data_IF_298155176713
#
_entry.id   IF_298155176713
#
_cell.length_a   1.000
_cell.length_b   1.000
_cell.length_c   1.000
_cell.angle_alpha   90.00
_cell.angle_beta   90.00
_cell.angle_gamma   90.00
#
_symmetry.space_group_name_H-M   'P 1'
#
loop_
_entity.id
_entity.type
_entity.pdbx_description
1 polymer ?
#
# COMPACT_ATOMS: atom_id res chain seq x y z
N UNK A 1 11.53 -20.51 -19.83
CA UNK A 1 11.90 -20.80 -18.44
C UNK A 1 11.02 -18.63 -18.03
N UNK A 2 10.87 -17.62 -18.70
CA UNK A 2 9.86 -17.17 -17.72
C UNK A 2 8.66 -17.65 -17.99
N UNK A 3 7.70 -17.90 -18.99
CA UNK A 3 6.62 -18.25 -19.12
C UNK A 3 6.56 -19.38 -18.17
N UNK A 4 7.50 -20.60 -17.48
CA UNK A 4 6.97 -21.83 -16.36
C UNK A 4 6.80 -20.82 -15.22
N UNK A 5 7.56 -19.97 -15.36
CA UNK A 5 7.85 -19.24 -14.02
C UNK A 5 6.06 -18.53 -13.58
N UNK A 6 5.38 -17.85 -14.53
CA UNK A 6 4.37 -17.19 -14.48
C UNK A 6 3.24 -18.88 -14.25
N UNK A 7 3.51 -19.80 -15.04
CA UNK A 7 2.21 -20.73 -14.74
C UNK A 7 2.66 -21.34 -13.60
N UNK A 8 4.00 -21.80 -12.98
CA UNK A 8 3.84 -22.19 -11.45
C UNK A 8 3.29 -21.21 -10.60
N UNK A 9 3.98 -19.86 -10.73
CA UNK A 9 2.94 -19.02 -10.29
C UNK A 9 1.48 -18.80 -9.76
N UNK A 10 0.65 -18.81 -11.09
CA UNK A 10 -0.71 -19.11 -10.94
C UNK A 10 -1.28 -20.52 -10.34
N UNK A 11 -0.35 -21.47 -10.36
CA UNK A 11 -0.65 -22.83 -9.76
C UNK A 11 -0.72 -22.70 -8.22
N UNK A 12 0.38 -21.78 -8.06
CA UNK A 12 0.47 -21.53 -6.44
C UNK A 12 -0.97 -20.26 -5.75
N UNK A 13 -0.80 -19.88 -6.68
CA UNK A 13 -1.64 -18.92 -6.18
C UNK A 13 -3.09 -19.18 -6.14
N UNK A 14 -3.48 -19.88 -7.22
CA UNK A 14 -4.96 -20.95 -7.16
C UNK A 14 -4.66 -21.15 -6.14
N UNK A 15 -4.15 -22.17 -5.78
CA UNK A 15 -3.90 -23.28 -4.60
C UNK A 15 -4.13 -22.56 -2.99
N UNK A 16 -3.83 -21.16 -2.83
CA UNK A 16 -3.74 -20.58 -1.86
C UNK A 16 -5.00 -19.52 -1.86
N UNK A 17 -5.69 -19.23 -3.08
CA UNK A 17 -7.27 -18.95 -2.36
C UNK A 17 -8.09 -19.55 -1.55
N UNK A 18 -7.63 -20.84 -1.40
CA UNK A 18 -8.90 -21.85 -0.48
C UNK A 18 -10.09 -22.21 -0.98
N UNK A 19 -11.18 -21.73 -0.45
CA UNK A 19 -12.12 -22.42 -0.44
C UNK A 19 -12.94 -21.48 -2.01
N UNK A 20 -13.51 -21.70 -2.65
CA UNK A 20 -13.88 -21.19 -4.11
C UNK A 20 -13.15 -20.80 -5.18
N UNK A 21 -11.98 -21.48 -5.20
CA UNK A 21 -10.67 -20.96 -5.70
C UNK A 21 -11.04 -21.10 -7.02
N UNK A 22 -11.80 -21.57 -7.60
CA UNK A 22 -11.87 -21.83 -9.51
C UNK A 22 -12.60 -20.60 -9.76
N UNK A 23 -13.88 -19.82 -8.76
CA UNK A 23 -14.52 -18.50 -9.15
C UNK A 23 -13.63 -17.35 -9.53
N UNK A 24 -12.92 -17.45 -7.59
CA UNK A 24 -12.23 -16.25 -7.65
C UNK A 24 -10.99 -16.01 -8.63
N UNK A 25 -10.56 -17.16 -8.74
CA UNK A 25 -9.43 -17.30 -9.61
C UNK A 25 -9.83 -16.64 -11.18
N UNK A 26 -11.06 -17.47 -11.54
CA UNK A 26 -11.67 -17.21 -12.95
C UNK A 26 -11.70 -15.69 -13.08
N UNK A 27 -12.28 -15.65 -11.78
CA UNK A 27 -12.74 -13.97 -11.79
C UNK A 27 -11.19 -12.58 -11.81
N UNK A 28 -10.02 -13.47 -11.26
CA UNK A 28 -9.09 -12.14 -11.27
C UNK A 28 -8.56 -12.34 -12.72
N UNK A 29 -8.78 -13.36 -13.76
CA UNK A 29 -8.54 -14.16 -15.19
C UNK A 29 -9.40 -12.54 -15.62
N UNK A 30 -11.19 -12.87 -15.50
CA UNK A 30 -11.69 -12.07 -16.01
C UNK A 30 -11.41 -10.30 -15.98
N UNK A 31 -11.03 -10.06 -14.56
CA UNK A 31 -10.51 -8.69 -14.88
C UNK A 31 -9.29 -8.16 -15.46
N UNK A 32 -8.83 -8.68 -15.07
CA UNK A 32 -7.31 -8.95 -16.46
C UNK A 32 -7.86 -8.55 -17.64
N UNK A 33 -8.79 -8.66 -18.09
CA UNK A 33 -9.31 -8.95 -19.44
C UNK A 33 -10.36 -8.12 -19.71
N UNK A 34 -10.94 -7.27 -18.97
CA UNK A 34 -11.91 -6.43 -18.86
C UNK A 34 -11.90 -4.96 -18.91
N UNK A 35 -11.48 -4.28 -19.74
CA UNK A 35 -10.93 -2.83 -19.61
C UNK A 35 -11.85 -2.34 -18.73
N UNK A 36 -13.05 -2.02 -19.15
CA UNK A 36 -14.48 -1.24 -18.85
C UNK A 36 -15.65 -2.18 -18.22
N UNK A 37 -15.83 -1.77 -16.91
CA UNK A 37 -16.94 -2.77 -16.24
C UNK A 37 -17.74 -1.88 -15.37
N UNK A 38 -19.00 -1.54 -15.35
CA UNK A 38 -19.75 -0.99 -14.35
C UNK A 38 -20.71 -1.82 -13.01
N UNK A 39 -19.95 -3.13 -13.12
CA UNK A 39 -20.81 -3.76 -12.15
C UNK A 39 -19.97 -4.92 -12.02
N UNK A 40 -19.98 -6.03 -11.19
CA UNK A 40 -19.32 -7.25 -11.05
C UNK A 40 -19.98 -8.35 -12.16
N UNK A 41 -21.03 -7.83 -12.40
CA UNK A 41 -21.60 -8.83 -13.47
C UNK A 41 -21.22 -8.53 -15.15
N UNK A 42 -21.13 -7.30 -15.04
CA UNK A 42 -20.25 -7.01 -16.61
C UNK A 42 -18.86 -8.19 -16.47
N UNK A 43 -18.09 -8.19 -15.38
CA UNK A 43 -17.09 -9.17 -15.25
C UNK A 43 -17.65 -11.02 -15.73
N UNK A 44 -18.14 -11.01 -15.50
CA UNK A 44 -18.58 -12.38 -15.47
C UNK A 44 -19.36 -12.50 -17.22
N UNK A 45 -19.12 -11.48 -17.89
CA UNK A 45 -19.64 -11.67 -19.47
C UNK A 45 -18.11 -11.89 -20.26
N UNK A 46 -17.04 -11.42 -19.42
CA UNK A 46 -15.86 -12.03 -19.85
C UNK A 46 -15.58 -13.72 -20.16
N UNK A 47 -14.82 -13.71 -21.78
CA UNK A 47 -14.69 -14.87 -22.48
C UNK A 47 -14.20 -15.99 -21.27
N UNK A 48 -13.33 -15.79 -20.28
CA UNK A 48 -12.67 -16.62 -19.69
C UNK A 48 -13.27 -16.96 -17.88
N UNK A 49 -14.81 -15.87 -17.92
CA UNK A 49 -15.67 -16.51 -16.73
C UNK A 49 -16.13 -17.54 -17.21
N UNK A 50 -15.94 -18.72 -16.96
CA UNK A 50 -17.35 -19.81 -17.52
C UNK A 50 -18.66 -20.28 -16.84
N UNK A 51 -18.80 -19.38 -15.46
CA UNK A 51 -19.81 -19.19 -14.46
C UNK A 51 -20.74 -18.54 -14.50
N UNK A 52 -21.83 -18.52 -13.61
CA UNK A 52 -23.45 -17.54 -14.47
C UNK A 52 -22.78 -16.28 -12.68
N UNK A 53 -22.61 -14.81 -12.99
CA UNK A 53 -22.43 -14.05 -12.55
C UNK A 53 -23.06 -14.00 -10.63
N UNK A 54 -23.88 -14.72 -10.61
CA UNK A 54 -24.03 -14.99 -9.02
C UNK A 54 -23.18 -15.40 -7.96
N UNK A 55 -22.56 -16.54 -8.73
CA UNK A 55 -20.90 -17.29 -8.19
C UNK A 55 -19.91 -16.31 -7.78
N UNK A 56 -20.03 -15.00 -8.28
CA UNK A 56 -18.88 -13.98 -8.12
C UNK A 56 -19.73 -13.51 -6.19
N UNK A 57 -20.75 -13.11 -6.40
CA UNK A 57 -20.64 -12.80 -5.02
C UNK A 57 -21.05 -14.52 -3.70
N UNK A 58 -21.54 -14.86 -4.04
CA UNK A 58 -21.03 -16.39 -3.61
C UNK A 58 -19.92 -16.70 -2.82
N UNK A 59 -18.97 -16.72 -3.66
CA UNK A 59 -17.07 -16.88 -3.92
C UNK A 59 -16.49 -16.03 -3.08
N UNK A 60 -16.99 -14.27 -3.44
CA UNK A 60 -16.74 -13.53 -2.08
C UNK A 60 -17.11 -13.49 -0.85
N UNK A 61 -18.69 -14.35 -0.45
CA UNK A 61 -19.12 -14.30 0.36
C UNK A 61 -18.35 -15.66 1.32
N UNK A 62 -17.59 -17.01 0.29
CA UNK A 62 -17.42 -18.24 1.10
C UNK A 62 -15.97 -18.01 0.88
N UNK A 63 -15.06 -17.52 0.33
CA UNK A 63 -13.80 -18.08 -0.25
C UNK A 63 -12.83 -17.54 0.94
N UNK A 64 -11.43 -17.76 1.45
CA UNK A 64 -10.78 -18.45 2.43
C UNK A 64 -9.49 -18.36 2.02
N UNK A 65 -8.81 -16.64 1.48
CA UNK A 65 -7.57 -17.01 0.78
C UNK A 65 -6.51 -17.07 2.28
N UNK A 66 -5.74 -17.51 1.87
CA UNK A 66 -4.06 -17.99 2.62
C UNK A 66 -3.51 -16.47 2.82
N UNK A 67 -3.89 -15.43 3.29
CA UNK A 67 -2.73 -14.35 2.95
C UNK A 67 -1.84 -14.36 3.11
N UNK A 68 -1.37 -15.63 4.58
CA UNK A 68 0.50 -15.53 4.62
C UNK A 68 1.04 -16.21 3.73
N UNK A 69 0.53 -17.08 3.06
CA UNK A 69 1.18 -18.13 1.93
C UNK A 69 1.22 -17.30 1.24
N UNK A 70 0.00 -16.78 0.04
CA UNK A 70 0.18 -15.27 -0.93
C UNK A 70 1.22 -14.30 -0.68
N UNK A 71 1.50 -14.03 0.47
CA UNK A 71 2.37 -12.72 0.70
C UNK A 71 3.83 -13.45 0.80
N UNK A 72 4.20 -14.62 1.06
CA UNK A 72 5.30 -15.18 1.21
C UNK A 72 5.61 -15.87 -0.39
N UNK A 73 4.59 -16.19 -1.32
CA UNK A 73 4.37 -16.45 -2.48
C UNK A 73 4.97 -15.46 -3.29
N UNK A 74 4.85 -13.86 -3.40
CA UNK A 74 5.36 -12.92 -3.69
C UNK A 74 6.69 -12.91 -3.55
N UNK A 75 7.00 -12.71 -2.00
CA UNK A 75 8.50 -12.50 -1.47
C UNK A 75 9.54 -13.47 -2.08
N UNK A 76 8.86 -14.62 -2.59
CA UNK A 76 9.52 -15.84 -3.22
C UNK A 76 9.72 -15.01 -4.96
N UNK A 77 8.82 -14.07 -5.34
CA UNK A 77 9.29 -13.77 -6.58
C UNK A 77 10.45 -12.82 -6.54
N UNK A 78 10.86 -11.98 -5.33
CA UNK A 78 11.89 -11.02 -5.19
C UNK A 78 13.34 -11.46 -5.40
N UNK A 79 14.02 -10.77 -5.61
CA UNK A 79 15.90 -10.91 -5.75
C UNK A 79 16.20 -11.32 -4.50
N UNK A 80 16.75 -11.95 -4.17
CA UNK A 80 17.87 -12.67 -3.01
C UNK A 80 18.76 -11.48 -2.20
N UNK A 81 19.65 -11.13 -3.09
CA UNK A 81 20.69 -10.25 -2.78
C UNK A 81 20.57 -9.33 -2.77
N UNK A 82 19.81 -8.80 -2.54
CA UNK A 82 19.61 -7.10 -2.86
C UNK A 82 18.74 -6.59 -1.81
N UNK A 83 18.77 -5.40 -1.23
CA UNK A 83 18.40 -4.64 0.01
C UNK A 83 17.06 -3.89 -0.50
N UNK A 84 15.77 -4.73 -0.22
CA UNK A 84 14.51 -4.32 -1.14
C UNK A 84 14.13 -2.93 -0.44
N UNK A 85 13.64 -2.16 -1.32
CA UNK A 85 13.19 -0.81 -1.10
C UNK A 85 11.52 -1.17 -1.14
N UNK A 86 11.00 -1.23 0.37
CA UNK A 86 9.92 -1.04 0.58
C UNK A 86 8.65 0.57 0.57
N UNK A 87 7.61 0.53 0.01
CA UNK A 87 6.84 1.93 0.57
C UNK A 87 5.73 1.61 1.11
N UNK A 88 5.20 2.08 2.05
CA UNK A 88 3.91 1.90 3.28
C UNK A 88 3.20 2.95 2.47
N UNK A 89 1.39 3.05 2.35
CA UNK A 89 1.05 3.53 2.27
C UNK A 89 -0.47 3.98 3.01
N UNK A 90 -1.56 3.99 2.87
CA UNK A 90 -3.10 3.60 2.93
C UNK A 90 -3.88 4.82 1.91
N UNK A 91 -4.96 4.28 1.62
CA UNK A 91 -6.00 4.53 0.77
C UNK A 91 -7.50 4.20 1.39
N UNK A 92 -8.58 5.13 0.93
CA UNK A 92 -9.74 5.02 1.00
C UNK A 92 -10.38 4.17 -0.10
N UNK A 93 -11.72 3.41 0.50
CA UNK A 93 -12.18 2.64 -0.72
C UNK A 93 -13.64 3.71 -0.25
N UNK A 94 -14.28 5.06 -0.82
CA UNK A 94 -15.00 5.62 -0.96
C UNK A 94 -16.64 5.46 -0.95
N UNK A 95 -17.44 5.10 0.51
CA UNK A 95 -18.88 4.29 0.16
C UNK A 95 -19.57 5.34 1.24
N UNK A 96 -20.24 6.61 1.04
CA UNK A 96 -20.40 7.29 1.66
C UNK A 96 -22.32 6.57 1.60
N UNK A 97 -22.95 6.30 0.43
CA UNK A 97 -24.24 5.73 0.29
C UNK A 97 -24.08 4.38 0.45
N UNK A 98 -23.53 3.83 0.92
CA UNK A 98 -23.89 2.54 1.43
C UNK A 98 -23.99 2.08 2.83
N UNK A 99 -24.65 2.50 3.09
CA UNK A 99 -25.95 2.94 4.29
C UNK A 99 -26.31 1.43 4.97
N UNK A 100 -25.70 -0.09 4.10
CA UNK A 100 -26.02 -1.50 4.53
C UNK A 100 -24.85 -1.71 4.86
N UNK A 101 -23.36 -1.55 4.49
CA UNK A 101 -21.96 -1.69 4.68
C UNK A 101 -21.71 -1.34 6.20
N UNK A 102 -21.30 -2.05 7.23
CA UNK A 102 -20.89 -2.40 8.37
C UNK A 102 -19.17 -2.04 8.17
N UNK A 103 -19.41 -1.28 9.95
CA UNK A 103 -17.92 -1.31 10.05
C UNK A 103 -17.14 0.35 9.19
N UNK A 104 -18.55 0.93 8.49
CA UNK A 104 -17.74 2.53 7.54
C UNK A 104 -17.00 3.30 8.41
N UNK A 105 -15.79 4.10 8.14
CA UNK A 105 -15.12 5.20 9.15
C UNK A 105 -15.10 6.39 8.38
N UNK A 106 -14.43 7.21 8.93
CA UNK A 106 -14.20 8.27 8.63
C UNK A 106 -12.92 8.31 8.05
N UNK A 107 -12.63 8.84 6.92
CA UNK A 107 -11.43 8.39 6.43
C UNK A 107 -11.01 9.57 5.25
N UNK A 108 -9.82 10.17 5.15
CA UNK A 108 -9.12 10.85 4.59
C UNK A 108 -9.37 10.67 3.30
N UNK A 109 -9.43 11.65 2.38
CA UNK A 109 -9.80 11.57 0.38
C UNK A 109 -9.26 12.57 -0.13
N UNK A 110 -8.34 12.87 -0.66
CA UNK A 110 -8.15 13.81 -2.02
C UNK A 110 -9.49 14.62 -2.59
N UNK A 111 -10.49 13.60 -2.55
CA UNK A 111 -11.68 14.30 -3.03
C UNK A 111 -12.90 14.38 -2.02
N UNK A 112 -13.30 16.17 -1.93
CA UNK A 112 -14.11 16.75 -1.05
C UNK A 112 -15.13 16.66 -0.95
N UNK A 113 -15.68 16.08 0.04
CA UNK A 113 -17.15 15.87 0.69
C UNK A 113 -17.77 17.57 0.57
N UNK A 114 -19.41 17.50 0.71
CA UNK A 114 -19.82 18.78 0.64
C UNK A 114 -19.39 19.41 1.61
N UNK A 115 -18.87 21.02 1.81
CA UNK A 115 -18.17 21.91 2.96
C UNK A 115 -16.45 21.55 2.83
N UNK A 116 -15.99 21.11 1.94
CA UNK A 116 -15.03 21.70 1.09
C UNK A 116 -13.58 20.76 2.23
N UNK A 117 -14.08 19.52 2.92
CA UNK A 117 -13.32 18.73 3.56
C UNK A 117 -12.66 17.58 2.93
N UNK A 118 -11.23 17.48 2.84
CA UNK A 118 -11.02 16.26 2.36
C UNK A 118 -11.23 14.95 3.31
N UNK A 119 -12.07 14.38 3.61
CA UNK A 119 -12.57 13.31 4.31
C UNK A 119 -13.57 12.72 3.13
N UNK A 120 -13.62 11.07 3.89
CA UNK A 120 -14.59 10.58 2.94
C UNK A 120 -15.42 9.33 4.27
N UNK A 121 -16.45 8.89 3.55
CA UNK A 121 -16.66 7.83 4.53
C UNK A 121 -16.84 6.14 3.80
N UNK A 122 -16.16 5.63 4.27
CA UNK A 122 -15.85 4.24 4.29
C UNK A 122 -15.55 3.20 4.44
N UNK A 123 -14.20 2.52 3.64
CA UNK A 123 -13.23 1.85 4.72
C UNK A 123 -12.24 2.50 3.73
N UNK A 124 -10.84 2.75 4.95
CA UNK A 124 -9.58 2.40 5.01
C UNK A 124 -8.47 0.98 4.49
N UNK A 125 -7.70 1.29 3.76
CA UNK A 125 -6.72 -0.02 3.49
C UNK A 125 -5.60 0.31 3.43
N UNK A 126 -4.49 -0.68 4.21
CA UNK A 126 -2.78 -0.08 4.24
C UNK A 126 -2.31 -0.82 3.49
N UNK A 127 -1.47 -0.40 2.58
CA UNK A 127 -0.59 -1.29 1.44
C UNK A 127 0.88 -1.56 1.86
N UNK A 128 1.67 -2.73 1.95
CA UNK A 128 3.11 -2.86 2.17
C UNK A 128 3.61 -3.16 0.78
N UNK A 129 4.41 -2.40 -0.67
CA UNK A 129 4.49 -2.83 -1.40
C UNK A 129 6.28 -2.70 -1.80
N UNK A 130 6.35 -3.52 -2.71
CA UNK A 130 8.23 -4.09 -2.65
C UNK A 130 8.53 -2.29 -4.17
N UNK A 131 9.22 -1.67 -4.44
CA UNK A 131 9.53 -1.00 -5.14
C UNK A 131 10.99 -1.51 -6.62
N UNK A 132 10.65 -2.29 -7.36
CA UNK A 132 11.63 -2.98 -8.26
C UNK A 132 12.56 -2.31 -8.91
N UNK A 133 11.73 -1.17 -9.60
CA UNK A 133 12.52 -0.17 -9.91
C UNK A 133 13.15 1.30 -9.77
N UNK A 134 14.51 1.69 -10.14
CA UNK A 134 14.30 3.57 -9.65
C UNK A 134 13.98 4.34 -10.57
N UNK A 135 13.47 4.17 -11.60
CA UNK A 135 11.88 4.58 -12.20
C UNK A 135 11.52 3.90 -13.26
N UNK A 136 9.47 4.19 -12.84
CA UNK A 136 8.87 3.45 -13.39
C UNK A 136 7.61 3.59 -12.60
N UNK A 137 6.92 2.78 -12.97
CA UNK A 137 5.32 2.38 -12.35
C UNK A 137 4.86 1.16 -11.47
N UNK A 138 6.02 0.42 -11.37
CA UNK A 138 5.73 -0.46 -10.63
C UNK A 138 6.21 -0.67 -9.32
N UNK A 139 4.49 -0.70 -8.31
CA UNK A 139 4.93 -1.14 -7.05
C UNK A 139 3.98 -2.34 -7.12
N UNK A 140 4.93 -3.10 -5.94
CA UNK A 140 4.28 -4.58 -6.23
C UNK A 140 3.77 -4.78 -4.67
N UNK A 141 2.71 -4.97 -4.19
CA UNK A 141 2.09 -4.86 -3.39
C UNK A 141 2.38 -6.66 -2.56
N UNK A 142 2.93 -6.76 -1.78
CA UNK A 142 3.10 -8.18 -0.69
C UNK A 142 1.85 -7.77 0.40
N UNK A 143 1.47 -6.87 0.91
CA UNK A 143 0.28 -6.72 1.71
C UNK A 143 -0.78 -5.70 1.54
N UNK A 144 -1.64 -5.99 1.24
CA UNK A 144 -2.81 -4.69 1.35
C UNK A 144 -4.41 -5.09 2.05
N UNK A 145 -4.48 -5.12 3.18
CA UNK A 145 -5.44 -4.98 3.81
C UNK A 145 -6.41 -3.74 4.41
N UNK A 146 -7.45 -4.39 4.63
CA UNK A 146 -8.08 -3.39 5.08
C UNK A 146 -8.10 -2.51 6.48
N UNK A 147 -8.38 -1.90 6.98
CA UNK A 147 -7.65 -1.06 8.20
C UNK A 147 -8.96 -1.47 9.13
N UNK A 148 -8.93 -1.94 9.79
CA UNK A 148 -10.52 -2.24 10.53
C UNK A 148 -10.80 -1.04 11.46
N UNK A 149 -12.14 -0.90 12.03
CA UNK A 149 -12.49 0.17 12.97
C UNK A 149 -11.81 -0.04 14.27
N UNK A 150 -11.44 -0.85 14.66
CA UNK A 150 -10.72 -0.57 16.00
C UNK A 150 -8.78 -0.35 16.09
N UNK A 151 -8.50 -0.32 14.53
CA UNK A 151 -7.16 0.39 14.94
C UNK A 151 -6.93 1.14 13.79
N UNK A 152 -6.04 2.04 14.21
CA UNK A 152 -5.74 3.50 12.96
C UNK A 152 -4.10 2.87 12.07
N UNK A 153 -4.20 3.54 11.04
CA UNK A 153 -3.18 3.64 10.13
C UNK A 153 -1.71 2.97 10.46
N UNK A 154 -1.44 3.43 11.29
CA UNK A 154 0.01 3.47 12.20
C UNK A 154 -0.22 1.84 11.93
N UNK A 155 -1.22 1.46 13.52
CA UNK A 155 -1.07 0.30 13.69
C UNK A 155 -1.00 -1.14 12.79
N UNK A 156 -2.09 -0.52 11.58
CA UNK A 156 -2.01 -1.25 10.56
C UNK A 156 -0.58 -1.43 9.82
N UNK A 157 -0.53 -0.44 9.43
CA UNK A 157 1.39 -0.16 8.76
C UNK A 157 2.28 -0.77 9.68
N UNK A 158 2.09 -0.61 10.99
CA UNK A 158 4.06 -1.31 11.54
C UNK A 158 3.49 -3.29 11.76
N UNK A 159 1.86 -3.14 12.06
CA UNK A 159 1.97 -4.50 11.94
C UNK A 159 2.44 -5.29 10.81
N UNK A 160 1.68 -5.17 9.45
CA UNK A 160 1.95 -5.39 8.01
C UNK A 160 3.46 -5.57 7.88
N UNK A 161 4.19 -4.21 8.37
CA UNK A 161 5.77 -4.48 8.27
C UNK A 161 6.69 -5.20 8.72
N UNK A 162 5.86 -5.03 10.60
CA UNK A 162 6.25 -6.58 10.84
C UNK A 162 6.43 -8.01 9.94
N UNK A 163 5.14 -8.20 9.89
CA UNK A 163 4.89 -9.17 9.18
C UNK A 163 5.77 -9.29 7.24
N UNK A 164 5.82 -8.49 6.96
CA UNK A 164 6.45 -8.66 5.61
C UNK A 164 8.38 -8.89 6.19
N UNK A 165 8.65 -8.22 6.58
CA UNK A 165 9.87 -8.40 7.68
C UNK A 165 10.70 -9.62 8.49
N UNK A 166 9.72 -10.40 8.83
CA UNK A 166 10.03 -11.30 9.29
C UNK A 166 10.43 -12.35 7.82
N UNK A 167 9.98 -12.39 6.66
CA UNK A 167 9.60 -13.42 5.59
C UNK A 167 11.03 -12.82 4.95
N UNK A 168 11.68 -11.73 4.84
CA UNK A 168 12.14 -11.14 3.91
C UNK A 168 14.06 -11.28 4.68
N UNK A 169 14.68 -11.97 3.32
CA UNK A 169 16.15 -12.62 3.74
C UNK A 169 17.04 -11.09 4.00
N UNK A 170 16.82 -9.90 3.60
CA UNK A 170 17.99 -8.86 3.88
C UNK A 170 17.19 -7.93 4.43
N UNK A 171 17.67 -6.88 5.36
CA UNK A 171 16.51 -5.63 5.59
C UNK A 171 16.28 -4.81 4.93
N UNK A 172 15.22 -4.80 4.92
CA UNK A 172 14.57 -3.59 4.32
C UNK A 172 14.98 -1.81 3.94
N UNK A 173 14.78 -1.34 3.17
CA UNK A 173 14.75 0.07 3.16
C UNK A 173 12.84 0.46 3.53
N UNK A 174 12.59 1.23 4.15
CA UNK A 174 10.79 1.39 4.14
C UNK A 174 10.74 2.59 4.21
N UNK A 175 9.77 3.09 2.93
CA UNK A 175 9.49 4.65 2.89
C UNK A 175 8.38 4.94 3.10
N UNK A 176 8.24 6.25 3.68
CA UNK A 176 6.66 6.45 4.08
C UNK A 176 6.04 7.71 4.44
N UNK A 177 5.28 8.81 3.81
CA UNK A 177 4.52 9.77 3.99
C UNK A 177 4.63 10.30 5.40
N UNK A 178 3.76 11.59 5.33
CA UNK A 178 4.31 12.77 6.58
C UNK A 178 2.74 12.15 7.31
N UNK A 179 1.96 11.37 7.18
CA UNK A 179 1.23 10.51 8.30
C UNK A 179 1.91 9.87 9.41
N UNK A 180 2.84 9.22 8.88
CA UNK A 180 3.62 8.46 9.32
C UNK A 180 4.94 8.98 10.13
N UNK A 181 5.17 10.28 9.31
CA UNK A 181 6.49 10.79 10.09
C UNK A 181 5.70 11.24 12.00
N UNK A 182 5.97 10.69 12.65
CA UNK A 182 5.29 10.80 13.81
C UNK A 182 5.81 9.80 15.42
N UNK A 183 6.24 10.18 16.37
CA UNK A 183 6.57 9.55 17.39
C UNK A 183 5.88 7.98 17.71
N UNK A 184 4.49 8.16 17.28
CA UNK A 184 4.15 6.70 17.70
C UNK A 184 4.47 5.57 16.54
N UNK A 185 4.78 5.92 15.36
CA UNK A 185 5.28 5.52 14.26
C UNK A 185 6.61 5.18 14.37
N UNK A 186 7.41 5.50 15.01
CA UNK A 186 8.68 5.45 15.37
C UNK A 186 8.97 4.57 16.72
N UNK A 187 7.96 4.88 17.34
CA UNK A 187 7.98 4.11 18.52
C UNK A 187 7.64 2.51 18.29
N UNK A 188 6.80 2.32 17.65
CA UNK A 188 6.07 0.38 17.01
C UNK A 188 7.01 0.06 15.98
N UNK A 189 8.06 0.85 15.14
CA UNK A 189 8.69 0.44 14.36
C UNK A 189 10.05 0.19 15.21
N UNK A 190 10.33 0.19 16.08
CA UNK A 190 11.50 -0.04 17.20
C UNK A 190 12.28 -1.75 16.87
N UNK A 191 11.48 -2.10 16.69
CA UNK A 191 11.87 -3.66 17.39
C UNK A 191 11.10 -4.85 15.80
N UNK A 192 11.35 -3.82 14.82
CA UNK A 192 10.94 -4.35 13.30
C UNK A 192 12.14 -4.28 12.58
N UNK A 193 12.60 -5.36 12.08
CA UNK A 193 14.08 -5.38 11.28
C UNK A 193 13.91 -4.80 10.06
N UNK A 194 13.87 -3.26 9.68
CA UNK A 194 14.00 -2.28 9.15
C UNK A 194 14.15 -1.10 8.73
N UNK A 195 14.87 -0.22 7.91
CA UNK A 195 15.20 0.77 8.30
C UNK A 195 14.12 1.93 7.31
N UNK A 196 13.71 3.02 7.91
CA UNK A 196 12.53 3.61 7.86
C UNK A 196 13.46 5.09 7.27
N UNK A 197 12.63 5.55 6.24
CA UNK A 197 12.91 7.00 5.59
C UNK A 197 10.98 7.10 5.62
N UNK A 198 11.50 8.22 6.72
CA UNK A 198 9.79 8.99 6.54
C UNK A 198 9.90 10.53 6.27
N UNK A 199 8.66 11.24 5.50
CA UNK A 199 8.59 12.33 5.27
C UNK A 199 7.79 13.26 6.62
N UNK A 200 8.87 14.32 7.39
CA UNK A 200 8.13 14.87 7.84
C UNK A 200 7.22 16.22 7.57
N UNK A 201 6.38 16.88 8.20
CA UNK A 201 5.92 17.90 7.93
C UNK A 201 6.56 19.13 8.68
N UNK A 202 6.43 19.85 7.91
CA UNK A 202 7.32 21.03 8.48
C UNK A 202 7.09 21.97 9.45
N UNK A 203 5.83 21.87 10.01
CA UNK A 203 5.69 22.02 11.17
C UNK A 203 6.01 21.38 12.77
N UNK A 204 6.62 20.52 12.42
CA UNK A 204 7.25 19.50 13.97
C UNK A 204 8.04 20.28 14.60
N UNK A 205 9.04 19.85 15.55
CA UNK A 205 9.25 20.34 16.49
C UNK A 205 10.24 18.91 16.87
N UNK A 206 11.52 18.83 16.86
CA UNK A 206 11.90 17.68 17.19
C UNK A 206 13.26 18.08 18.45
N UNK A 207 14.03 17.18 18.92
CA UNK A 207 14.88 17.64 20.21
C UNK A 207 16.37 17.12 19.60
N UNK A 208 17.25 18.14 19.79
CA UNK A 208 18.58 17.36 20.19
C UNK A 208 18.81 16.60 21.49
N UNK A 209 20.06 16.20 21.21
CA UNK A 209 20.70 15.08 22.06
C UNK A 209 20.48 16.26 23.12
N UNK A 210 20.44 15.34 24.78
CA UNK A 210 20.20 16.08 26.56
C UNK A 210 21.92 16.35 26.37
N UNK A 211 22.17 17.57 26.91
CA UNK A 211 24.12 17.96 27.43
C UNK A 211 24.19 16.49 28.03
N UNK A 212 25.56 16.74 28.69
CA UNK A 212 26.29 15.91 29.77
C UNK A 212 25.60 16.14 31.05
N UNK A 213 25.38 15.30 31.75
CA UNK A 213 25.16 15.28 33.04
C UNK A 213 25.89 16.18 33.98
N UNK A 214 25.22 17.33 34.35
CA UNK A 214 26.20 17.79 35.11
C UNK A 214 26.77 17.73 37.30
N UNK A 215 25.94 16.09 37.50
CA UNK A 215 25.90 15.78 38.67
C UNK A 215 24.95 16.20 39.12
N UNK A 216 23.82 17.33 38.87
CA UNK A 216 23.13 18.12 39.77
C UNK A 216 21.70 18.30 39.79
N UNK A 217 20.52 17.54 40.63
CA UNK A 217 19.16 17.21 39.66
C UNK A 217 18.87 16.42 38.89
N UNK A 218 17.65 16.48 38.27
CA UNK A 218 17.35 15.19 37.93
C UNK A 218 18.01 15.55 36.11
N UNK A 219 18.62 14.33 35.39
CA UNK A 219 19.06 14.21 34.02
C UNK A 219 18.11 14.95 33.28
N UNK A 220 18.64 15.65 32.57
CA UNK A 220 17.92 16.14 31.08
C UNK A 220 17.49 14.84 30.15
N UNK A 221 16.42 14.77 29.53
CA UNK A 221 16.00 13.50 28.52
C UNK A 221 16.14 14.29 27.39
N UNK A 222 16.33 15.63 26.61
CA UNK A 222 16.55 16.20 26.06
C UNK A 222 17.14 17.83 25.92
N UNK A 223 18.00 17.65 24.49
CA UNK A 223 18.54 18.92 24.24
C UNK A 223 17.72 19.91 23.53
N UNK A 224 18.41 20.65 23.06
CA UNK A 224 17.78 22.35 22.46
C UNK A 224 16.39 21.88 21.35
N UNK A 225 15.66 22.50 21.59
CA UNK A 225 14.28 22.07 20.29
C UNK A 225 14.50 22.52 18.90
N UNK A 226 14.42 21.69 17.87
CA UNK A 226 14.76 22.34 16.72
C UNK A 226 13.37 21.82 16.04
N UNK A 227 12.79 23.24 16.00
CA UNK A 227 11.74 23.58 14.69
C UNK A 227 12.13 23.44 13.51
N UNK A 228 11.32 22.39 12.52
CA UNK A 228 11.57 22.62 11.31
C UNK A 228 11.18 23.83 10.54
N UNK A 229 10.46 24.69 10.84
CA UNK A 229 9.86 25.79 9.81
C UNK A 229 10.53 27.01 10.54
N UNK A 230 11.55 27.07 11.31
CA UNK A 230 12.44 28.34 12.42
C UNK A 230 13.95 27.53 12.10
N UNK A 231 14.34 28.57 11.21
CA UNK A 231 15.68 28.33 10.99
C UNK A 231 16.68 28.87 12.43
N UNK A 232 16.01 29.86 12.91
CA UNK A 232 17.31 29.92 13.96
C UNK A 232 17.06 29.18 15.18
N UNK A 233 16.48 27.69 14.82
CA UNK A 233 16.14 26.89 16.18
C UNK A 233 17.03 25.59 15.76
N UNK A 234 17.83 25.51 15.01
CA UNK A 234 18.41 24.60 13.87
C UNK A 234 19.72 24.69 14.78
N UNK A 235 20.61 23.58 14.75
CA UNK A 235 21.84 23.10 15.32
C UNK A 235 23.00 23.33 13.84
N UNK A 236 24.09 23.66 14.29
CA UNK A 236 24.90 23.46 12.66
C UNK A 236 24.47 22.12 11.93
N UNK A 237 24.82 22.02 10.82
CA UNK A 237 24.87 20.95 9.55
C UNK A 237 26.30 19.72 10.13
N UNK A 238 25.21 18.79 10.03
CA UNK A 238 26.59 17.48 10.58
C UNK A 238 27.04 17.33 8.95
N UNK A 239 26.18 17.87 8.04
CA UNK A 239 26.88 17.22 6.58
C UNK A 239 26.02 18.37 5.41
N UNK A 240 26.69 18.58 4.56
CA UNK A 240 25.59 19.01 3.51
C UNK A 240 26.48 18.85 2.02
N UNK A 241 25.47 18.69 0.69
CA UNK A 241 25.86 18.33 -0.42
C UNK A 241 25.26 19.30 -1.41
N UNK A 242 25.95 19.75 -2.52
CA UNK A 242 25.16 19.85 -3.53
C UNK A 242 24.95 18.81 -4.96
N UNK A 243 24.22 18.21 -5.52
CA UNK A 243 24.05 17.16 -6.39
C UNK A 243 23.13 17.99 -7.49
N UNK A 244 23.99 17.59 -8.93
CA UNK A 244 23.13 18.19 -9.81
C UNK A 244 21.88 17.23 -10.98
N UNK A 245 21.08 17.14 -10.63
CA UNK A 245 20.05 15.75 -10.71
C UNK A 245 19.74 16.03 -11.93
N UNK A 246 19.26 14.85 -12.93
CA UNK A 246 19.15 15.28 -14.40
C UNK A 246 17.58 15.45 -14.75
N UNK A 247 16.34 15.33 -14.06
CA UNK A 247 15.06 15.94 -13.91
C UNK A 247 15.14 17.04 -13.17
N UNK A 248 15.51 17.15 -11.95
CA UNK A 248 15.51 18.20 -10.95
C UNK A 248 16.44 19.48 -10.88
N UNK A 249 17.36 19.13 -11.56
CA UNK A 249 18.07 20.83 -11.50
C UNK A 249 19.31 20.44 -10.37
N UNK A 250 20.07 21.92 -10.07
CA UNK A 250 20.71 21.48 -8.54
C UNK A 250 19.49 21.39 -7.17
N UNK A 251 20.13 20.15 -6.67
CA UNK A 251 19.70 19.91 -5.61
C UNK A 251 20.44 20.10 -4.21
N UNK A 252 20.33 20.51 -3.30
CA UNK A 252 21.02 20.91 -2.16
C UNK A 252 20.25 20.38 -0.73
N UNK A 253 21.62 19.22 0.00
CA UNK A 253 20.83 18.15 0.99
C UNK A 253 21.81 18.51 1.84
N UNK A 254 20.60 18.57 3.08
CA UNK A 254 21.25 19.27 4.13
C UNK A 254 21.14 18.15 5.57
N UNK A 255 22.04 17.41 6.23
CA UNK A 255 22.16 16.39 7.17
C UNK A 255 22.35 17.12 8.82
N UNK A 256 21.80 16.95 9.95
CA UNK A 256 21.54 16.68 11.09
C UNK A 256 21.58 15.58 11.94
N UNK A 257 21.90 15.10 12.67
CA UNK A 257 22.71 13.55 13.00
C UNK A 257 21.63 14.34 14.43
N UNK A 258 21.48 12.88 15.44
CA UNK A 258 20.98 12.71 16.79
C UNK A 258 19.87 13.45 17.13
N UNK A 259 18.71 13.83 16.16
CA UNK A 259 17.49 14.64 16.52
C UNK A 259 16.53 13.42 16.58
N UNK A 260 15.76 13.65 17.78
CA UNK A 260 14.53 12.75 18.19
C UNK A 260 13.36 13.15 18.79
N UNK A 261 11.79 12.76 18.14
CA UNK A 261 10.91 13.30 18.88
C UNK A 261 10.53 13.28 20.59
N UNK A 262 10.11 14.71 21.36
CA UNK A 262 10.15 14.36 22.30
C UNK A 262 9.65 13.09 23.07
N UNK A 263 8.91 12.10 22.78
CA UNK A 263 8.65 10.90 22.97
C UNK A 263 9.41 9.79 22.55
N UNK A 264 10.45 10.01 22.15
CA UNK A 264 11.61 8.56 21.30
C UNK A 264 12.76 9.12 21.88
N UNK A 265 13.15 9.54 23.21
CA UNK A 265 14.33 10.11 22.93
C UNK A 265 16.06 9.10 23.13
N UNK A 266 15.00 7.72 23.38
CA UNK A 266 16.18 6.51 23.28
C UNK A 266 16.32 6.16 21.86
N UNK A 267 15.75 6.58 20.93
CA UNK A 267 15.48 6.54 19.47
C UNK A 267 15.74 7.39 18.64
N UNK A 268 17.05 7.96 18.75
CA UNK A 268 17.37 8.59 17.80
C UNK A 268 17.41 8.94 16.31
N UNK A 269 17.67 9.87 15.11
CA UNK A 269 17.40 9.78 14.08
C UNK A 269 18.23 10.95 13.43
N UNK A 270 18.43 10.40 11.50
CA UNK A 270 19.32 11.59 11.01
C UNK A 270 18.06 12.13 10.23
N UNK A 271 17.92 13.46 10.31
CA UNK A 271 17.33 14.07 9.87
C UNK A 271 17.66 15.43 8.59
N UNK A 272 17.18 15.10 7.03
CA UNK A 272 17.79 15.57 5.71
C UNK A 272 16.74 16.52 5.75
N UNK A 273 17.21 17.30 4.74
CA UNK A 273 16.53 18.45 4.09
C UNK A 273 17.03 18.70 2.97
N UNK A 274 16.03 18.65 2.13
CA UNK A 274 16.01 18.73 0.78
C UNK A 274 15.48 19.88 -0.58
N UNK A 275 15.77 20.66 -1.08
CA UNK A 275 15.77 21.92 -1.65
C UNK A 275 16.51 21.70 -2.93
N UNK A 276 15.49 22.76 -4.06
CA UNK A 276 15.81 22.71 -4.91
C UNK A 276 15.98 24.03 -5.49
N UNK A 277 17.21 23.89 -6.14
CA UNK A 277 17.69 25.61 -6.01
C UNK A 277 17.85 26.05 -7.53
N UNK A 278 17.30 27.43 -7.99
CA UNK A 278 17.56 27.78 -9.31
C UNK A 278 19.11 28.42 -9.43
N UNK A 279 19.37 29.21 -10.84
CA UNK A 279 20.59 29.06 -11.21
C UNK A 279 21.47 29.77 -10.44
N UNK A 280 20.25 31.04 -9.80
CA UNK A 280 21.50 31.75 -8.97
C UNK A 280 21.39 31.75 -7.74
N UNK A 281 20.88 29.53 -6.93
CA UNK A 281 20.92 29.18 -5.76
C UNK A 281 19.86 29.87 -4.95
N UNK A 282 18.66 30.53 -5.58
CA UNK A 282 17.58 30.44 -4.23
C UNK A 282 16.95 29.19 -4.53
N UNK A 283 15.92 29.15 -3.57
CA UNK A 283 14.51 28.07 -3.63
C UNK A 283 14.20 28.21 -4.77
N UNK A 284 13.64 27.22 -5.75
CA UNK A 284 12.89 27.03 -6.95
C UNK A 284 11.94 26.33 -6.44
N UNK A 285 11.56 25.63 -5.34
CA UNK A 285 9.90 25.92 -4.75
C UNK A 285 10.39 26.08 -3.10
N UNK A 286 9.19 26.66 -2.88
CA UNK A 286 8.91 27.46 -1.46
C UNK A 286 9.16 26.83 0.17
N UNK A 287 8.97 25.26 -0.41
CA UNK A 287 8.51 24.00 0.55
C UNK A 287 9.86 23.73 0.84
N UNK A 288 10.73 23.34 1.31
CA UNK A 288 11.74 22.05 1.10
C UNK A 288 10.78 20.66 1.53
N UNK A 289 11.52 19.53 1.02
CA UNK A 289 11.99 18.20 1.99
C UNK A 289 12.02 18.04 2.55
N UNK A 290 11.55 17.27 3.84
CA UNK A 290 12.18 16.89 4.52
C UNK A 290 11.50 15.26 5.34
N UNK A 291 12.55 14.79 5.55
CA UNK A 291 13.16 13.40 5.66
C UNK A 291 13.74 13.36 7.02
N UNK A 292 13.32 11.99 8.05
CA UNK A 292 14.00 11.60 9.12
C UNK A 292 14.18 10.08 8.46
N UNK A 293 15.58 9.60 8.85
CA UNK A 293 15.61 8.37 8.95
C UNK A 293 16.26 7.34 10.05
N UNK A 294 15.64 6.84 10.44
CA UNK A 294 15.70 6.17 11.36
C UNK A 294 15.84 4.52 11.57
N UNK A 295 17.53 4.11 11.59
CA UNK A 295 17.51 2.77 10.89
C UNK A 295 19.20 2.73 11.35
N UNK A 296 19.66 1.83 11.05
CA UNK A 296 21.25 1.38 10.69
C UNK A 296 22.15 1.94 9.84
N UNK A 297 21.89 1.44 8.74
CA UNK A 297 22.50 2.02 7.57
C UNK A 297 22.23 2.71 6.61
N UNK A 298 22.73 4.15 6.53
CA UNK A 298 21.58 5.30 5.47
C UNK A 298 22.66 4.83 4.61
N UNK A 299 21.84 4.69 3.34
CA UNK A 299 22.69 5.11 2.39
C UNK A 299 23.15 6.45 1.99
N UNK A 300 24.20 6.70 1.48
CA UNK A 300 24.85 8.02 0.72
C UNK A 300 23.73 9.35 0.75
N UNK A 301 24.32 10.40 1.09
CA UNK A 301 23.36 11.31 1.52
C UNK A 301 23.30 11.44 0.20
N UNK A 302 23.71 11.75 -1.10
CA UNK A 302 23.36 12.08 -2.47
C UNK A 302 22.27 10.42 -2.77
N UNK A 303 22.21 10.03 -2.21
CA UNK A 303 21.10 8.98 -2.82
C UNK A 303 19.83 8.52 -1.81
N UNK A 304 20.15 8.64 -0.81
CA UNK A 304 18.73 8.13 0.49
C UNK A 304 17.70 9.17 0.16
N UNK A 305 17.69 10.98 -0.52
CA UNK A 305 16.47 11.49 0.06
C UNK A 305 15.64 11.00 -2.25
N UNK A 306 16.65 9.80 -2.84
CA UNK A 306 16.01 10.01 -4.26
C UNK A 306 15.23 8.32 -3.96
N UNK A 307 15.24 7.82 -2.77
CA UNK A 307 14.77 6.47 -2.20
C UNK A 307 13.35 6.76 -2.07
N UNK A 308 13.08 7.97 -1.23
CA UNK A 308 11.69 9.20 -1.34
C UNK A 308 10.83 9.17 -2.34
N UNK A 309 10.99 9.18 -3.20
CA UNK A 309 10.80 10.14 -4.96
C UNK A 309 10.30 9.02 -5.22
N UNK A 310 10.88 7.48 -5.22
CA UNK A 310 10.21 6.53 -5.63
C UNK A 310 9.24 5.85 -4.42
N UNK A 311 8.60 6.11 -3.83
CA UNK A 311 7.22 6.48 -2.74
C UNK A 311 6.14 6.41 -3.88
N UNK A 312 6.24 7.51 -4.90
CA UNK A 312 5.01 7.90 -5.31
C UNK A 312 4.63 7.04 -6.26
N UNK A 313 5.41 5.72 -6.58
CA UNK A 313 4.88 4.44 -7.44
C UNK A 313 3.45 4.09 -6.84
N UNK A 314 3.71 3.76 -5.34
CA UNK A 314 2.56 3.05 -4.53
C UNK A 314 1.31 3.95 -4.68
N UNK A 315 1.45 5.21 -5.06
CA UNK A 315 0.16 6.38 -5.43
C UNK A 315 -0.53 5.99 -7.07
N UNK A 316 0.84 5.84 -7.94
CA UNK A 316 0.34 5.18 -9.19
C UNK A 316 0.00 3.87 -9.42
N UNK A 317 -0.29 2.59 -8.49
CA UNK A 317 -0.53 1.75 -8.25
C UNK A 317 -2.57 2.20 -7.40
N UNK A 318 -2.44 2.44 -6.98
CA UNK A 318 -3.59 2.93 -6.20
C UNK A 318 -4.36 3.02 -7.64
N UNK A 319 -4.20 4.37 -8.06
CA UNK A 319 -4.65 4.98 -9.12
C UNK A 319 -5.06 3.59 -9.94
N UNK A 320 -3.76 2.92 -10.50
CA UNK A 320 -3.72 1.35 -11.42
C UNK A 320 -5.35 0.76 -10.74
N UNK A 321 -5.08 0.02 -9.62
CA UNK A 321 -6.05 -0.70 -8.87
C UNK A 321 -7.15 -0.39 -9.14
N UNK A 322 -7.91 1.53 -8.87
CA UNK A 322 -9.31 1.80 -9.04
C UNK A 322 -9.68 2.12 -10.23
N UNK A 323 -8.95 2.68 -11.29
CA UNK A 323 -9.34 2.62 -12.49
C UNK A 323 -9.35 1.70 -13.50
N UNK A 324 -8.28 0.71 -13.50
CA UNK A 324 -8.04 -0.88 -14.43
C UNK A 324 -8.35 -2.44 -13.81
N UNK A 325 -8.23 -1.99 -12.26
CA UNK A 325 -8.43 -3.46 -11.77
C UNK A 325 -10.12 -3.21 -11.13
N UNK A 326 -10.66 -2.52 -11.54
CA UNK A 326 -12.22 -1.96 -10.64
C UNK A 326 -11.90 -2.51 -9.34
N UNK A 327 -11.40 -1.83 -8.55
CA UNK A 327 -11.24 -2.34 -7.21
C UNK A 327 -12.19 -1.72 -6.27
N UNK A 328 -12.32 -0.43 -6.87
CA UNK A 328 -13.90 0.43 -6.20
C UNK A 328 -15.19 -0.23 -6.50
N UNK A 329 -15.19 -0.79 -7.30
CA UNK A 329 -16.71 -0.82 -8.61
C UNK A 329 -17.82 -1.50 -7.67
N UNK A 330 -17.54 -2.96 -7.10
CA UNK A 330 -18.20 -3.72 -6.16
C UNK A 330 -18.63 -2.95 -4.81
N UNK A 331 -20.00 -2.89 -5.23
CA UNK A 331 -21.20 -2.45 -4.31
C UNK A 331 -21.49 -3.82 -2.80
N UNK A 332 -20.57 -4.44 -2.20
CA UNK A 332 -19.83 -5.29 -1.03
C UNK A 332 -20.91 -4.77 -0.16
N UNK A 333 -21.55 -5.48 0.44
CA UNK A 333 -21.89 -5.04 2.12
C UNK A 333 -21.57 -5.51 3.20
N UNK A 334 -20.61 -6.86 3.53
CA UNK A 334 -19.68 -6.96 4.59
C UNK A 334 -18.37 -6.63 4.62
N UNK A 335 -17.39 -6.42 5.37
CA UNK A 335 -15.92 -6.21 5.53
C UNK A 335 -15.49 -7.57 5.17
N UNK A 336 -15.76 -8.05 5.16
CA UNK A 336 -15.39 -9.71 4.94
C UNK A 336 -15.38 -9.85 3.06
N UNK A 337 -16.30 -9.97 2.78
CA UNK A 337 -16.49 -9.72 1.46
C UNK A 337 -15.12 -7.93 0.25
N UNK A 338 -15.82 -7.55 1.26
CA UNK A 338 -14.76 -6.27 0.69
C UNK A 338 -13.16 -6.52 0.76
N UNK A 339 -13.18 -7.21 2.05
CA UNK A 339 -11.67 -7.99 1.93
C UNK A 339 -11.03 -8.99 1.26
N UNK A 340 -12.10 -9.78 0.63
CA UNK A 340 -11.69 -11.15 0.00
C UNK A 340 -11.42 -10.24 -1.29
N UNK A 341 -12.14 -9.55 -1.96
CA UNK A 341 -12.34 -8.80 -3.18
C UNK A 341 -10.62 -8.29 -3.26
N UNK A 342 -10.21 -7.63 -2.18
CA UNK A 342 -9.34 -6.64 -2.06
C UNK A 342 -8.33 -7.50 -2.25
N UNK A 343 -8.00 -8.96 -1.27
CA UNK A 343 -7.33 -9.54 -1.46
C UNK A 343 -6.76 -10.40 -3.13
N UNK A 344 -7.42 -10.17 -3.80
CA UNK A 344 -7.19 -10.31 -5.45
C UNK A 344 -6.21 -9.41 -6.18
N UNK A 345 -6.28 -8.37 -5.96
CA UNK A 345 -5.56 -6.89 -6.33
C UNK A 345 -3.90 -7.28 -6.70
N UNK A 346 -3.26 -7.47 -5.02
CA UNK A 346 -2.07 -7.99 -5.24
C UNK A 346 -1.42 -9.04 -6.11
N UNK A 347 -2.49 -10.25 -6.03
CA UNK A 347 -2.38 -11.27 -6.59
C UNK A 347 -2.26 -10.92 -8.45
N UNK A 348 -3.33 -9.82 -8.99
CA UNK A 348 -3.43 -9.51 -10.28
C UNK A 348 -2.06 -8.95 -10.40
N UNK A 349 -1.97 -8.18 -9.85
CA UNK A 349 -0.52 -7.02 -10.04
C UNK A 349 0.68 -8.23 -9.92
N UNK A 350 1.41 -8.95 -9.05
CA UNK A 350 1.98 -9.98 -9.34
C UNK A 350 2.13 -10.88 -10.65
N UNK A 351 0.98 -10.93 -11.29
CA UNK A 351 0.73 -11.62 -12.14
C UNK A 351 0.83 -10.86 -13.55
N UNK A 352 1.08 -9.82 -13.53
CA UNK A 352 1.48 -8.80 -14.06
C UNK A 352 2.30 -8.21 -14.29
N UNK A 353 3.20 -8.08 -13.31
CA UNK A 353 4.47 -8.26 -12.86
C UNK A 353 5.80 -9.58 -13.92
N UNK A 354 5.06 -10.88 -13.59
CA UNK A 354 5.99 -12.02 -13.93
C UNK A 354 5.36 -12.02 -15.83
N UNK A 355 4.20 -11.54 -16.32
CA UNK A 355 4.00 -11.26 -17.23
C UNK A 355 4.69 -10.28 -18.21
N UNK A 356 5.09 -9.04 -17.48
CA UNK A 356 5.56 -8.50 -18.39
C UNK A 356 6.99 -8.24 -19.23
N UNK A 357 7.58 -9.57 -19.17
CA UNK A 357 9.18 -9.73 -19.87
C UNK A 357 8.23 -11.15 -20.90
N UNK A 358 6.91 -11.72 -21.45
CA UNK A 358 6.86 -12.59 -22.09
C UNK A 358 6.25 -11.46 -22.78
N UNK A 359 5.28 -10.35 -22.41
CA UNK A 359 4.27 -9.60 -23.93
C UNK A 359 5.00 -8.87 -24.31
N UNK A 360 4.44 -9.09 -25.95
CA UNK A 360 5.03 -7.52 -26.78
C UNK A 360 4.36 -6.24 -26.14
N UNK A 361 4.50 -4.86 -26.52
CA UNK A 361 3.89 -4.00 -26.40
C UNK A 361 3.12 -3.82 -27.68
N UNK A 362 1.82 -3.84 -27.21
CA UNK A 362 0.49 -3.53 -28.16
C UNK A 362 -0.02 -2.59 -28.23
N UNK A 363 0.40 -1.17 -28.45
CA UNK A 363 0.23 0.20 -28.25
C UNK A 363 -1.13 0.41 -28.71
N UNK A 364 -2.26 1.29 -28.47
CA UNK A 364 -3.19 1.42 -29.46
C UNK A 364 -2.91 2.65 -30.60
N UNK A 365 -3.69 3.02 -31.39
CA UNK A 365 -3.44 3.87 -32.50
C UNK A 365 -3.00 5.59 -31.86
N UNK A 366 -3.61 5.83 -30.76
CA UNK A 366 -3.30 6.75 -30.13
C UNK A 366 -2.10 6.70 -28.55
N UNK A 367 -1.68 5.55 -29.06
CA UNK A 367 -0.29 5.51 -27.85
C UNK A 367 1.06 5.22 -28.26
N UNK A 368 1.86 6.03 -27.61
CA UNK A 368 3.80 5.61 -27.88
C UNK A 368 3.78 4.00 -27.84
N UNK A 369 5.12 3.96 -28.36
CA UNK A 369 5.62 2.39 -28.06
C UNK A 369 6.29 2.65 -26.61
N UNK A 370 6.30 1.83 -25.78
CA UNK A 370 6.97 2.02 -24.60
C UNK A 370 8.50 1.22 -24.71
N UNK A 371 9.62 1.22 -24.07
CA UNK A 371 10.61 0.54 -24.13
C UNK A 371 10.44 -0.27 -22.99
N UNK A 372 9.76 0.52 -21.71
CA UNK A 372 9.15 -0.79 -20.82
C UNK A 372 7.99 -0.90 -20.29
N UNK A 373 7.67 -1.97 -20.31
CA UNK A 373 6.35 -2.59 -19.79
C UNK A 373 5.96 -1.76 -18.55
N UNK A 374 4.15 -1.01 -18.79
CA UNK A 374 3.90 -0.64 -17.39
C UNK A 374 2.52 -1.48 -17.40
N UNK A 375 2.38 -1.34 -15.77
CA UNK A 375 0.90 -2.43 -15.45
C UNK A 375 -0.14 -2.38 -16.80
N UNK A 376 -0.49 -1.02 -16.98
CA UNK A 376 -1.66 -1.18 -17.77
C UNK A 376 -1.39 -1.86 -19.54
N UNK A 377 -0.09 -1.58 -19.60
CA UNK A 377 0.29 -1.80 -20.93
C UNK A 377 0.15 -3.62 -20.85
N UNK A 378 1.16 -4.37 -20.13
CA UNK A 378 0.98 -5.73 -19.68
C UNK A 378 -0.19 -6.18 -19.66
N UNK A 379 -1.57 -5.33 -18.76
CA UNK A 379 -2.85 -6.07 -18.55
C UNK A 379 -3.48 -6.00 -20.05
N UNK A 380 -3.40 -5.15 -21.44
CA UNK A 380 -3.72 -4.73 -22.44
C UNK A 380 -3.21 -6.20 -22.77
N UNK A 381 -1.66 -6.62 -23.16
CA UNK A 381 -1.36 -7.95 -23.80
C UNK A 381 -2.19 -9.36 -23.02
N UNK A 382 -2.97 -9.42 -21.71
CA UNK A 382 -3.22 -10.76 -20.98
C UNK A 382 -3.68 -11.47 -21.53
N UNK A 383 -4.36 -11.21 -22.70
CA UNK A 383 -5.53 -12.10 -23.60
C UNK A 383 -4.68 -12.95 -24.32
N UNK A 384 -4.04 -12.65 -25.42
CA UNK A 384 -2.95 -13.75 -25.70
C UNK A 384 -1.95 -14.27 -24.48
N UNK A 385 -1.98 -14.12 -23.75
CA UNK A 385 -0.80 -15.02 -22.30
C UNK A 385 -2.36 -15.69 -21.99
N UNK A 386 -3.21 -15.91 -21.31
CA UNK A 386 -4.51 -16.89 -21.31
C UNK A 386 -4.44 -17.60 -22.11
N UNK A 387 -4.73 -17.30 -23.65
CA UNK A 387 -5.34 -18.00 -24.52
C UNK A 387 -4.09 -19.11 -25.02
N UNK A 388 -2.56 -18.99 -24.47
CA UNK A 388 -1.75 -20.12 -24.32
C UNK A 388 -1.60 -21.15 -23.44
N UNK A 389 -1.79 -19.81 -22.20
CA UNK A 389 -1.17 -20.82 -20.70
C UNK A 389 -2.72 -21.67 -20.22
N UNK A 390 -3.97 -20.91 -20.86
CA UNK A 390 -4.94 -21.60 -20.05
C UNK A 390 -5.53 -21.01 -18.43
N UNK A 391 -6.14 -21.83 -17.97
CA UNK A 391 -6.94 -21.88 -16.59
C UNK A 391 -6.35 -23.34 -15.49
N UNK A 392 -5.84 -22.84 -14.51
CA UNK A 392 -5.72 -23.54 -13.34
C UNK A 392 -7.09 -24.11 -12.83
N UNK A 393 -8.08 -23.60 -13.30
CA UNK A 393 -9.78 -23.84 -12.77
C UNK A 393 -10.60 -25.21 -13.25
N UNK A 394 -11.28 -25.53 -12.50
CA UNK A 394 -11.62 -26.79 -12.86
C UNK A 394 -12.80 -26.18 -13.56
N UNK A 395 -13.76 -27.22 -14.50
CA UNK A 395 -14.92 -27.22 -15.51
C UNK A 395 -16.14 -26.75 -14.68
N UNK A 396 -16.71 -25.79 -14.60
CA UNK A 396 -18.10 -25.65 -13.86
C UNK A 396 -18.80 -26.51 -13.95
N UNK A 397 -19.52 -27.29 -12.79
CA UNK A 397 -20.33 -28.67 -12.74
C UNK A 397 -21.64 -27.99 -13.14
N UNK A 398 -22.56 -28.74 -13.87
CA UNK A 398 -24.08 -28.54 -13.89
C UNK A 398 -24.81 -28.24 -12.14
N UNK A 399 -25.50 -26.77 -12.57
CA UNK A 399 -26.16 -26.62 -11.51
C UNK A 399 -27.62 -26.88 -11.30
N UNK A 400 -28.14 -27.51 -10.25
CA UNK A 400 -29.73 -27.58 -10.52
C UNK A 400 -30.85 -26.18 -10.25
N UNK A 401 -31.66 -26.45 -10.73
CA UNK A 401 -32.52 -25.29 -10.34
C UNK A 401 -32.55 -24.97 -8.73
N UNK A 402 -32.38 -23.30 -8.63
CA UNK A 402 -32.48 -23.02 -6.79
C UNK A 402 -34.01 -22.59 -6.80
N UNK A 403 -34.14 -23.54 -5.44
CA UNK A 403 -35.69 -23.59 -5.51
C UNK A 403 -36.27 -22.13 -5.31
N UNK A 404 -35.55 -20.70 -5.51
CA UNK A 404 -36.19 -19.97 -5.59
C UNK A 404 -36.45 -19.10 -3.92
N UNK A 405 -37.48 -18.42 -3.77
CA UNK A 405 -37.98 -17.24 -2.62
C UNK A 405 -39.24 -18.25 -2.65
N UNK A 406 -39.20 -18.28 -1.09
CA UNK A 406 -40.60 -19.16 -0.88
C UNK A 406 -41.68 -18.17 -1.34
N UNK A 407 -42.99 -18.35 -1.62
CA UNK A 407 -43.74 -17.79 -1.97
C UNK A 407 -44.42 -17.12 -0.99
N UNK A 408 -45.10 -16.07 -0.37
CA UNK A 408 -45.61 -15.50 0.39
C UNK A 408 -44.41 -14.89 1.76
N UNK A 409 -43.46 -15.63 1.69
CA UNK A 409 -42.27 -15.08 2.58
C UNK A 409 -41.98 -13.31 2.59
N UNK A 410 -42.13 -12.42 3.18
CA UNK A 410 -41.50 -10.86 3.30
C UNK A 410 -40.09 -11.00 3.31
N UNK A 411 -39.67 -10.04 2.43
CA UNK A 411 -38.19 -9.85 2.06
C UNK A 411 -38.08 -8.86 3.57
N UNK A 412 -37.01 -9.31 4.79
CA UNK A 412 -36.08 -8.81 5.23
C UNK A 412 -36.09 -7.49 4.78
N UNK A 413 -36.01 -6.16 5.56
CA UNK A 413 -35.73 -4.47 5.16
C UNK A 413 -33.63 -5.44 5.80
N UNK A 414 -33.17 -4.87 4.72
CA UNK A 414 -31.83 -4.76 4.99
C UNK A 414 -31.51 -3.64 6.37
N UNK A 415 -30.79 -4.06 6.97
CA UNK A 415 -29.91 -3.79 8.30
C UNK A 415 -29.44 -2.04 7.97
N UNK A 416 -29.76 -0.88 8.34
CA UNK A 416 -29.02 0.16 8.14
C UNK A 416 -27.94 -0.04 9.87
N UNK A 417 -26.38 0.46 8.99
CA UNK A 417 -25.51 0.68 10.23
C UNK A 417 -24.68 2.12 10.12
N UNK A 418 -24.96 2.27 11.51
CA UNK A 418 -23.91 3.80 11.70
C UNK A 418 -22.51 3.73 10.95
N UNK A 419 -21.97 4.93 11.06
CA UNK A 419 -20.41 5.65 11.10
C UNK A 419 -20.06 4.83 11.98
N UNK A 420 -18.97 4.59 11.83
CA UNK A 420 -18.16 4.19 13.19
C UNK A 420 -16.94 5.32 13.43
N UNK A 421 -16.87 6.09 14.21
CA UNK A 421 -15.95 7.26 14.68
C UNK A 421 -14.77 6.55 15.60
N UNK A 422 -13.75 6.43 14.99
CA UNK A 422 -12.41 5.83 15.51
C UNK A 422 -11.92 6.69 16.67
N UNK A 423 -12.54 6.39 17.65
CA UNK A 423 -11.81 7.08 18.94
C UNK A 423 -11.02 6.52 20.11
N UNK A 424 -9.62 6.94 20.77
CA UNK A 424 -8.76 6.50 20.93
C UNK A 424 -8.96 5.27 22.15
N UNK A 425 -10.12 5.54 23.21
CA UNK A 425 -10.72 4.84 23.85
C UNK A 425 -11.27 3.86 23.51
N UNK A 426 -12.33 3.66 22.12
CA UNK A 426 -12.97 2.70 21.97
C UNK A 426 -11.30 1.76 21.59
N UNK A 427 -10.54 2.43 20.46
CA UNK A 427 -9.65 1.21 20.04
C UNK A 427 -8.43 0.18 21.30
N UNK A 428 -8.82 0.75 22.23
CA UNK A 428 -7.49 -0.11 23.54
C UNK A 428 -8.93 -1.31 23.75
N UNK A 429 -10.47 -0.68 23.81
CA UNK A 429 -11.40 -1.46 24.62
C UNK A 429 -11.54 -2.74 23.70
N UNK A 430 -11.05 -3.30 22.45
CA UNK A 430 -11.92 -3.69 21.24
C UNK A 430 -10.42 -4.77 20.88
N UNK A 431 -9.49 -4.54 21.22
CA UNK A 431 -8.57 -5.53 20.77
C UNK A 431 -9.18 -7.17 21.21
N UNK A 432 -9.74 -8.26 20.63
CA UNK A 432 -9.60 -9.48 20.41
C UNK A 432 -8.13 -10.05 21.09
N UNK A 433 -8.51 -10.64 21.80
CA UNK A 433 -6.55 -11.34 22.30
C UNK A 433 -6.48 -12.69 21.57
N UNK A 434 -7.59 -12.91 20.78
CA UNK A 434 -7.42 -14.19 20.23
C UNK A 434 -7.17 -14.17 18.26
N UNK A 435 -6.81 -13.10 17.47
CA UNK A 435 -7.20 -13.03 16.19
C UNK A 435 -4.93 -13.07 15.38
N UNK A 436 -4.26 -13.56 16.03
CA UNK A 436 -3.06 -13.36 16.30
C UNK A 436 -1.98 -15.04 15.96
N UNK A 437 -3.48 -15.68 16.15
CA UNK A 437 -2.91 -17.80 15.80
C UNK A 437 -4.06 -18.17 14.77
N UNK A 438 -4.02 -18.11 13.57
CA UNK A 438 -4.60 -18.44 12.81
C UNK A 438 -4.56 -17.95 11.30
#
# INVERSE_FOLDING_TARGET
MKRAKLEEFRQAAYKYLGRAHDVTFELTDAILLTRNAYSLADLSLSPVFRRKWSSIYEALQDSRPQRQKLMQLYIKQMPTQSRPLLAGDHTAWSRPDAVTLQERTIEHSSATVPGNKPITIGQGYSTIAWIPEDSGSWALPLRHERISSWENSIQKATWQLQQVCEHLPTRPISVWDSEYGCAPFVLKTANIRADILVRLRSNLCLWGAPPPYSSKGRPRKHGDKFKLNQSSTWSEVTQSLEVNHPKLGTVKVSLWSNLHFRKTATRPMSLIRVERLDEQGNLKVSKPLWLAWVGEEMPPLSEVWQLYLRRFTVDHWYRFLKQRLHWTLPKLSTPKQCERWSDLMPLMTWELWLARDIVADNPLPWQKSLDKMTPGRVAQAMGSIFAVIGTPTRSPKPRGKSPGWKPGKPRQRRIRYPIVKKTTTKLRKQQPESDFSR
#
